data_IF_840717774406
#
_entry.id   IF_840717774406
#
_cell.length_a   1.000
_cell.length_b   1.000
_cell.length_c   1.000
_cell.angle_alpha   90.00
_cell.angle_beta   90.00
_cell.angle_gamma   90.00
#
_symmetry.space_group_name_H-M   'P 1'
#
loop_
_entity.id
_entity.type
_entity.pdbx_description
1 polymer ?
#
# COMPACT_ATOMS: atom_id res chain seq x y z
N UNK A 1 2.10 -60.36 -56.39
CA UNK A 1 3.39 -59.12 -55.92
C UNK A 1 2.73 -57.98 -55.62
N UNK A 2 1.68 -57.36 -55.85
CA UNK A 2 0.71 -56.02 -55.34
C UNK A 2 0.43 -56.02 -53.70
N UNK A 3 -0.03 -56.81 -53.18
CA UNK A 3 -1.06 -57.23 -52.10
C UNK A 3 0.27 -57.15 -51.19
N UNK A 4 1.01 -57.27 -50.98
CA UNK A 4 2.57 -57.53 -49.95
C UNK A 4 2.78 -56.20 -49.94
N UNK A 5 2.82 -55.58 -50.63
CA UNK A 5 3.65 -53.87 -50.31
C UNK A 5 2.59 -53.33 -49.62
N UNK A 6 1.49 -53.32 -50.32
CA UNK A 6 0.42 -52.55 -49.52
C UNK A 6 -0.04 -52.57 -47.92
N UNK A 7 0.55 -54.27 -47.68
CA UNK A 7 0.22 -54.25 -45.86
C UNK A 7 1.39 -53.91 -45.51
N UNK A 8 2.62 -53.62 -45.78
CA UNK A 8 4.24 -53.08 -44.97
C UNK A 8 3.70 -51.21 -45.00
N UNK A 9 3.01 -51.08 -46.36
CA UNK A 9 2.94 -49.34 -45.79
C UNK A 9 1.95 -49.20 -44.70
N UNK A 10 1.05 -49.73 -44.56
CA UNK A 10 -0.18 -49.98 -43.86
C UNK A 10 0.36 -49.87 -42.43
N UNK A 11 1.06 -51.17 -41.62
CA UNK A 11 1.59 -51.37 -40.60
C UNK A 11 3.03 -50.22 -40.23
N UNK A 12 3.88 -49.80 -41.15
CA UNK A 12 4.53 -48.26 -41.13
C UNK A 12 3.62 -47.15 -40.44
N UNK A 13 2.51 -47.01 -41.59
CA UNK A 13 1.80 -45.95 -41.29
C UNK A 13 1.41 -45.60 -39.78
N UNK A 14 0.72 -46.89 -39.00
CA UNK A 14 0.14 -47.14 -37.91
C UNK A 14 1.58 -46.89 -37.06
N UNK A 15 2.56 -47.28 -36.94
CA UNK A 15 3.75 -47.38 -36.18
C UNK A 15 4.34 -45.74 -35.82
N UNK A 16 4.25 -44.91 -37.43
CA UNK A 16 4.57 -43.61 -37.40
C UNK A 16 3.50 -43.12 -36.48
N UNK A 17 2.63 -43.00 -36.68
CA UNK A 17 1.24 -42.39 -35.95
C UNK A 17 1.62 -42.59 -34.69
N UNK A 18 1.81 -43.73 -34.11
CA UNK A 18 1.57 -43.95 -32.33
C UNK A 18 2.95 -43.45 -32.06
N UNK A 19 4.21 -43.22 -32.74
CA UNK A 19 5.40 -42.69 -32.28
C UNK A 19 5.09 -41.22 -32.12
N UNK A 20 4.45 -40.46 -33.00
CA UNK A 20 4.49 -39.48 -32.73
C UNK A 20 3.36 -38.56 -31.88
N UNK A 21 2.48 -39.51 -31.17
CA UNK A 21 1.15 -39.74 -30.83
C UNK A 21 1.91 -39.58 -29.12
N UNK A 22 2.90 -40.42 -29.27
CA UNK A 22 3.86 -40.62 -27.70
C UNK A 22 4.31 -39.71 -27.69
N UNK A 23 5.06 -38.53 -28.39
CA UNK A 23 6.24 -37.61 -28.54
C UNK A 23 5.65 -36.39 -28.55
N UNK A 24 3.95 -36.06 -28.91
CA UNK A 24 3.52 -34.97 -28.41
C UNK A 24 3.25 -35.25 -26.88
N UNK A 25 2.79 -36.43 -26.23
CA UNK A 25 2.09 -36.42 -24.59
C UNK A 25 3.78 -36.05 -23.78
N UNK A 26 4.38 -36.60 -24.32
CA UNK A 26 6.36 -36.68 -23.55
C UNK A 26 6.28 -34.92 -23.39
N UNK A 27 6.05 -33.97 -24.72
CA UNK A 27 6.35 -32.38 -24.52
C UNK A 27 4.89 -31.67 -23.84
N UNK A 28 4.00 -32.22 -23.49
CA UNK A 28 3.38 -31.53 -22.38
C UNK A 28 3.18 -31.86 -21.48
N UNK A 29 4.78 -32.64 -20.66
CA UNK A 29 4.57 -32.98 -18.86
C UNK A 29 6.27 -32.51 -18.30
N UNK A 30 6.30 -30.63 -19.17
CA UNK A 30 7.54 -30.53 -18.94
C UNK A 30 7.69 -28.88 -18.81
N UNK A 31 6.67 -28.35 -18.37
CA UNK A 31 7.14 -27.31 -17.91
C UNK A 31 5.78 -26.39 -17.27
N UNK A 32 5.63 -27.65 -15.69
CA UNK A 32 5.21 -26.71 -14.72
C UNK A 32 6.03 -25.61 -13.88
N UNK A 33 6.25 -24.68 -14.38
CA UNK A 33 7.38 -23.44 -13.57
C UNK A 33 6.51 -23.25 -12.62
N UNK A 34 7.11 -23.94 -11.73
CA UNK A 34 7.01 -23.91 -9.90
C UNK A 34 7.84 -22.23 -9.79
N UNK A 35 6.77 -21.62 -9.36
CA UNK A 35 6.88 -20.32 -9.48
C UNK A 35 6.87 -20.51 -8.01
N UNK A 36 8.12 -20.13 -7.77
CA UNK A 36 8.91 -19.96 -6.37
C UNK A 36 8.16 -18.71 -6.05
N UNK A 37 6.97 -18.45 -5.15
CA UNK A 37 6.52 -17.22 -4.83
C UNK A 37 7.80 -16.69 -3.54
N UNK A 38 8.51 -16.05 -4.13
CA UNK A 38 9.49 -14.94 -3.42
C UNK A 38 8.11 -14.57 -2.78
N UNK A 39 8.65 -14.18 -1.41
CA UNK A 39 7.49 -14.19 -0.62
C UNK A 39 7.99 -12.28 -0.54
N UNK A 40 6.52 -11.52 -1.19
CA UNK A 40 7.30 -9.89 -1.28
C UNK A 40 7.80 -9.51 0.09
N UNK A 41 9.33 -8.93 0.16
CA UNK A 41 9.32 -8.47 1.74
C UNK A 41 8.27 -7.39 1.77
N UNK A 42 7.65 -6.65 0.87
CA UNK A 42 6.67 -5.79 0.85
C UNK A 42 4.88 -6.03 1.20
N UNK A 43 4.13 -6.31 1.94
CA UNK A 43 3.46 -6.51 1.86
C UNK A 43 2.38 -4.67 1.71
N UNK A 44 1.20 -4.96 1.00
CA UNK A 44 0.01 -3.76 0.88
C UNK A 44 -1.35 -3.84 0.56
N UNK A 45 -2.32 -2.66 0.62
CA UNK A 45 -3.19 -2.60 0.22
C UNK A 45 -3.62 -1.56 -0.22
N UNK A 46 -4.78 -1.97 -1.51
CA UNK A 46 -4.84 -0.82 -2.35
C UNK A 46 -6.18 -0.45 -2.27
N UNK A 47 -6.53 0.98 -1.98
CA UNK A 47 -8.26 1.34 -2.14
C UNK A 47 -8.28 2.18 -3.24
N UNK A 48 -9.57 1.95 -3.62
CA UNK A 48 -10.06 2.70 -4.47
C UNK A 48 -11.22 4.24 -3.96
N UNK A 49 -10.77 5.35 -3.32
CA UNK A 49 -11.52 6.26 -2.61
C UNK A 49 -12.75 6.59 -2.93
N UNK A 50 -13.30 6.19 -4.12
CA UNK A 50 -14.48 6.70 -5.05
C UNK A 50 -15.64 5.53 -4.44
N UNK A 51 -15.14 4.05 -4.17
CA UNK A 51 -15.93 3.18 -3.86
C UNK A 51 -15.66 2.66 -2.28
N UNK A 52 -15.06 3.09 -1.92
CA UNK A 52 -14.77 2.35 -0.16
C UNK A 52 -14.48 3.59 1.07
N UNK A 53 -14.40 3.35 2.35
CA UNK A 53 -14.80 4.59 2.75
C UNK A 53 -13.31 4.56 3.61
N UNK A 54 -12.43 5.13 2.74
CA UNK A 54 -11.23 5.28 3.45
C UNK A 54 -11.33 6.33 4.56
N UNK A 55 -10.71 6.82 5.48
CA UNK A 55 -10.56 7.92 6.79
C UNK A 55 -9.71 7.77 7.34
N UNK A 56 -9.35 9.13 7.69
CA UNK A 56 -7.66 9.66 9.11
C UNK A 56 -8.98 9.28 10.04
N UNK A 57 -8.33 9.20 10.65
CA UNK A 57 -8.32 8.90 12.85
C UNK A 57 -7.60 9.81 13.35
N UNK A 58 -7.55 10.65 14.55
CA UNK A 58 -6.72 10.91 15.38
C UNK A 58 -7.65 11.17 16.75
N UNK A 59 -8.87 11.46 17.02
CA UNK A 59 -9.52 11.81 18.07
C UNK A 59 -11.11 11.02 17.62
N UNK A 60 -11.48 10.74 18.85
CA UNK A 60 -13.21 10.60 18.86
C UNK A 60 -14.03 11.96 19.19
N UNK A 61 -15.32 11.31 19.02
CA UNK A 61 -15.77 12.46 19.64
C UNK A 61 -15.76 13.53 20.99
N UNK A 62 -15.54 12.14 21.77
CA UNK A 62 -15.35 12.66 22.98
C UNK A 62 -13.64 14.00 23.37
N UNK A 63 -12.94 14.16 21.92
CA UNK A 63 -11.81 14.58 22.09
C UNK A 63 -10.52 13.53 22.34
N UNK A 64 -10.66 11.93 22.94
CA UNK A 64 -10.09 11.12 23.27
C UNK A 64 -8.69 10.33 22.58
N UNK A 65 -7.45 10.80 22.24
CA UNK A 65 -7.16 9.55 21.23
C UNK A 65 -7.03 8.46 20.94
N UNK A 66 -7.08 8.06 19.64
CA UNK A 66 -7.67 6.45 19.33
C UNK A 66 -5.91 5.48 19.92
N UNK A 67 -5.00 6.47 19.69
CA UNK A 67 -3.46 5.98 20.03
C UNK A 67 -3.06 4.45 19.36
N UNK A 68 -3.81 3.60 19.34
CA UNK A 68 -3.63 2.28 19.22
C UNK A 68 -4.84 1.86 17.55
N UNK A 69 -3.91 0.71 16.86
CA UNK A 69 -5.40 0.31 16.05
C UNK A 69 -6.79 -0.71 16.87
N UNK A 70 -6.44 -0.97 17.95
CA UNK A 70 -7.22 -1.91 18.56
C UNK A 70 -8.13 -1.07 19.43
N UNK A 71 -7.93 -0.03 19.73
CA UNK A 71 -8.93 1.11 20.18
C UNK A 71 -9.67 1.74 18.83
N UNK A 72 -9.27 1.81 17.85
CA UNK A 72 -9.66 2.58 16.61
C UNK A 72 -10.80 1.41 16.20
N UNK A 73 -10.41 0.23 16.25
CA UNK A 73 -11.20 -1.50 16.28
C UNK A 73 -12.53 -1.35 16.39
N UNK A 74 -12.18 -1.02 18.03
CA UNK A 74 -13.61 -1.38 18.83
C UNK A 74 -14.43 -0.08 18.78
N UNK A 75 -14.00 1.33 18.08
CA UNK A 75 -14.75 2.32 18.37
C UNK A 75 -15.42 2.19 17.16
N UNK A 76 -14.80 1.38 15.92
CA UNK A 76 -15.55 1.35 14.62
C UNK A 76 -16.61 0.16 14.58
N UNK A 77 -16.19 -1.21 15.39
CA UNK A 77 -16.99 -1.90 16.03
C UNK A 77 -18.57 -1.34 16.75
N UNK A 78 -18.10 -0.31 17.34
CA UNK A 78 -19.44 0.31 18.48
C UNK A 78 -20.25 1.55 17.62
N UNK A 79 -19.77 1.69 15.95
CA UNK A 79 -20.44 2.49 14.93
C UNK A 79 -20.91 1.16 13.95
N UNK A 80 -21.08 -0.02 14.15
CA UNK A 80 -21.97 -1.06 13.67
C UNK A 80 -21.04 -1.29 12.27
N UNK A 81 -19.80 -0.88 12.25
CA UNK A 81 -19.20 -1.23 11.09
C UNK A 81 -17.86 -1.59 11.74
N UNK A 82 -17.22 -2.51 10.80
CA UNK A 82 -16.18 -3.24 10.29
C UNK A 82 -14.81 -3.15 9.72
N UNK A 83 -13.06 -2.55 10.75
CA UNK A 83 -12.63 -1.96 10.04
C UNK A 83 -11.80 -2.94 9.65
N UNK A 84 -11.45 -3.04 8.03
CA UNK A 84 -10.71 -3.96 7.05
C UNK A 84 -9.55 -3.61 6.95
N UNK A 85 -8.60 -2.67 6.66
CA UNK A 85 -7.59 -1.95 6.91
C UNK A 85 -7.36 -0.70 7.61
N UNK A 86 -5.89 -1.05 8.31
CA UNK A 86 -5.77 0.17 9.01
C UNK A 86 -4.18 0.16 9.16
N UNK A 87 -3.48 1.63 9.11
CA UNK A 87 -2.05 1.89 9.27
C UNK A 87 -1.62 3.17 10.13
N UNK A 88 -0.78 3.12 11.02
CA UNK A 88 -0.34 4.62 11.09
C UNK A 88 -0.15 5.68 9.96
N UNK A 89 -0.66 7.18 10.16
CA UNK A 89 -0.69 7.92 9.20
C UNK A 89 -0.04 9.14 8.99
N UNK A 90 0.57 9.27 9.67
CA UNK A 90 1.88 10.30 9.90
C UNK A 90 2.58 10.48 11.21
N UNK A 91 3.49 11.42 11.10
CA UNK A 91 4.24 11.58 12.15
C UNK A 91 4.05 12.42 13.01
N UNK A 92 3.94 11.99 14.15
CA UNK A 92 3.38 13.00 15.45
C UNK A 92 4.44 13.43 17.05
N UNK A 93 4.00 14.19 17.41
CA UNK A 93 4.85 14.37 18.58
C UNK A 93 4.41 13.60 19.94
N UNK A 94 4.90 13.87 20.94
CA UNK A 94 4.91 12.82 22.44
C UNK A 94 3.68 12.73 22.79
N UNK A 95 2.83 13.79 22.88
CA UNK A 95 1.37 13.91 23.49
C UNK A 95 0.49 13.28 22.01
N UNK A 96 1.29 12.59 21.11
CA UNK A 96 0.22 12.04 19.74
C UNK A 96 -0.52 12.95 19.27
N UNK A 97 -0.50 14.17 19.55
CA UNK A 97 -0.64 15.69 18.27
C UNK A 97 0.57 15.67 16.91
N UNK A 98 -0.40 15.52 15.79
CA UNK A 98 0.23 15.29 14.43
C UNK A 98 1.12 16.12 14.26
N UNK A 99 2.27 15.94 13.83
CA UNK A 99 3.59 16.66 13.31
C UNK A 99 3.19 18.16 12.49
N UNK A 100 2.79 17.73 11.57
CA UNK A 100 2.22 18.79 10.08
C UNK A 100 0.95 18.53 10.37
N UNK A 101 0.17 18.99 8.80
CA UNK A 101 -0.40 18.92 9.01
C UNK A 101 -1.87 17.70 9.24
N UNK A 102 -3.17 18.36 9.70
CA UNK A 102 -4.11 17.30 9.44
C UNK A 102 -5.98 17.82 9.23
N UNK A 103 -5.98 17.57 8.59
CA UNK A 103 -7.63 17.59 7.99
C UNK A 103 -8.07 16.32 8.37
N UNK A 104 -9.60 16.05 8.97
CA UNK A 104 -10.33 15.42 9.39
C UNK A 104 -12.08 15.87 8.92
N UNK A 105 -12.80 15.33 7.98
CA UNK A 105 -14.07 15.71 7.64
C UNK A 105 -13.90 17.39 7.40
N UNK A 106 -13.26 17.52 6.26
CA UNK A 106 -12.88 19.03 6.37
C UNK A 106 -12.86 19.94 7.22
N UNK A 107 -12.58 19.89 8.47
CA UNK A 107 -11.49 20.80 9.53
C UNK A 107 -10.14 20.34 9.50
N UNK A 108 -9.67 21.72 9.83
CA UNK A 108 -8.08 21.74 10.46
C UNK A 108 -7.85 22.11 11.35
N UNK A 109 -7.49 20.57 11.58
CA UNK A 109 -7.52 20.12 13.09
C UNK A 109 -5.42 20.93 13.29
N UNK A 110 -4.82 20.41 12.65
CA UNK A 110 -3.53 20.94 12.72
C UNK A 110 -3.26 22.12 11.87
N UNK A 111 -2.34 23.00 11.73
CA UNK A 111 -2.06 23.59 10.22
C UNK A 111 -0.64 23.12 9.60
N UNK A 112 -0.38 23.17 8.56
CA UNK A 112 0.37 22.68 8.01
C UNK A 112 1.86 23.41 8.54
N UNK A 113 2.81 22.79 8.84
CA UNK A 113 4.54 22.43 9.46
C UNK A 113 4.81 22.46 8.07
N UNK A 114 5.77 23.95 7.92
CA UNK A 114 6.53 24.33 7.11
C UNK A 114 8.53 24.80 7.67
N UNK A 115 8.06 24.36 8.61
CA UNK A 115 9.60 24.67 9.62
C UNK A 115 10.66 23.36 9.20
N UNK A 116 11.81 23.59 9.35
CA UNK A 116 13.10 23.09 9.27
C UNK A 116 13.45 22.39 10.80
N UNK A 117 13.58 21.01 10.44
CA UNK A 117 14.25 20.37 11.69
C UNK A 117 15.22 18.94 11.64
N UNK A 118 15.43 18.62 12.39
CA UNK A 118 16.14 16.99 12.56
C UNK A 118 15.19 16.00 12.47
N UNK A 119 15.23 14.83 11.78
CA UNK A 119 14.45 13.54 11.79
C UNK A 119 14.07 13.49 10.02
N UNK A 120 12.90 12.31 9.74
CA UNK A 120 12.42 12.09 8.93
C UNK A 120 11.19 12.78 7.77
N UNK A 121 10.76 13.47 9.22
CA UNK A 121 9.69 14.61 8.83
C UNK A 121 10.00 15.68 7.80
N UNK A 122 11.25 16.22 8.48
CA UNK A 122 11.79 17.52 7.79
C UNK A 122 13.20 17.33 6.80
N UNK A 123 13.28 16.00 6.41
CA UNK A 123 13.78 15.30 4.90
C UNK A 123 12.59 16.05 3.85
N UNK A 124 13.88 17.11 3.09
CA UNK A 124 13.07 17.42 1.73
C UNK A 124 12.93 16.83 1.08
N UNK A 125 12.40 17.26 -0.24
CA UNK A 125 10.74 17.37 -0.17
C UNK A 125 10.10 16.33 0.92
N UNK A 126 9.46 17.00 1.96
CA UNK A 126 8.22 16.93 2.54
C UNK A 126 7.06 16.75 1.45
N UNK A 127 5.89 16.10 2.31
CA UNK A 127 4.74 16.55 1.40
C UNK A 127 3.40 15.52 1.89
N UNK A 128 2.17 16.42 1.29
CA UNK A 128 0.71 16.02 2.25
C UNK A 128 0.10 14.86 1.34
N UNK A 129 -0.32 14.33 1.93
CA UNK A 129 -1.03 12.85 1.64
C UNK A 129 -2.77 13.72 1.62
N UNK A 130 -3.93 13.98 0.91
CA UNK A 130 -4.78 14.00 1.33
C UNK A 130 -5.93 13.76 -0.01
N UNK A 131 -7.27 13.59 0.34
CA UNK A 131 -8.21 13.54 -0.81
C UNK A 131 -9.16 14.90 -0.42
N UNK A 132 -9.71 15.24 -1.64
CA UNK A 132 -10.88 15.57 -2.01
C UNK A 132 -12.48 15.32 -1.21
N UNK A 133 -12.94 16.31 -1.60
CA UNK A 133 -15.03 15.83 -1.34
C UNK A 133 -15.20 15.20 -2.69
N UNK A 134 -14.38 15.01 -3.65
CA UNK A 134 -14.89 14.57 -4.96
C UNK A 134 -14.40 13.12 -4.67
N UNK A 135 -13.30 12.63 -3.40
CA UNK A 135 -12.58 11.52 -3.49
C UNK A 135 -11.29 11.56 -4.14
N UNK A 136 -11.27 12.22 -4.91
CA UNK A 136 -9.81 12.51 -5.48
C UNK A 136 -8.56 12.33 -4.25
N UNK A 137 -8.04 11.65 -4.81
CA UNK A 137 -6.57 11.72 -4.23
C UNK A 137 -5.40 12.27 -4.77
N UNK A 138 -4.23 12.68 -3.72
CA UNK A 138 -3.24 13.48 -4.12
C UNK A 138 -2.34 13.41 -3.02
N UNK A 139 -0.72 13.54 -3.61
CA UNK A 139 0.46 13.87 -2.72
C UNK A 139 1.20 14.63 -3.47
N UNK A 140 1.06 16.03 -2.71
CA UNK A 140 1.85 16.98 -3.32
C UNK A 140 2.97 17.17 -2.45
N UNK A 141 4.47 17.93 -2.59
CA UNK A 141 5.27 18.43 -1.86
C UNK A 141 4.51 19.73 -0.72
N UNK A 142 4.88 19.67 0.44
CA UNK A 142 4.77 20.72 1.33
C UNK A 142 4.50 22.22 0.94
N UNK A 143 5.31 22.57 -0.20
CA UNK A 143 5.76 23.60 -1.12
C UNK A 143 4.33 24.17 -1.63
N UNK A 144 3.80 22.86 -2.62
CA UNK A 144 3.36 23.49 -3.90
C UNK A 144 1.14 22.97 -2.98
N UNK A 145 1.20 22.48 -1.43
CA UNK A 145 -0.07 22.41 -1.40
C UNK A 145 -0.57 23.83 -0.91
N UNK A 146 -1.95 23.35 -1.15
CA UNK A 146 -2.33 25.11 -1.40
C UNK A 146 -4.12 23.93 -0.81
N UNK A 147 -4.33 24.58 0.74
CA UNK A 147 -6.07 24.14 1.17
C UNK A 147 -6.90 25.31 0.19
N UNK A 148 -7.54 24.52 -0.57
CA UNK A 148 -9.12 25.64 -1.40
C UNK A 148 -10.17 25.14 -0.83
N UNK A 149 -10.45 24.52 0.52
CA UNK A 149 -12.01 24.31 1.38
C UNK A 149 -12.58 23.29 0.27
N UNK A 150 -12.02 22.34 -0.36
CA UNK A 150 -12.27 20.98 -0.65
C UNK A 150 -11.61 20.01 -0.04
N UNK A 151 -10.72 20.04 0.68
CA UNK A 151 -10.05 19.15 1.18
C UNK A 151 -10.76 18.24 2.10
N UNK A 152 -11.07 16.88 2.53
CA UNK A 152 -11.78 16.20 3.15
C UNK A 152 -11.04 16.13 4.09
N UNK A 153 -9.79 15.06 3.65
CA UNK A 153 -8.72 14.68 4.71
C UNK A 153 -7.57 14.94 4.03
N UNK A 154 -6.86 15.43 5.32
CA UNK A 154 -4.76 15.35 4.60
C UNK A 154 -4.27 14.69 6.06
N UNK A 155 -3.31 14.58 5.77
CA UNK A 155 -1.93 14.42 6.71
C UNK A 155 -0.93 14.39 5.91
N UNK A 156 0.08 15.57 6.57
CA UNK A 156 1.40 15.84 6.34
C UNK A 156 2.62 14.70 7.20
N UNK A 157 3.85 14.43 6.20
CA UNK A 157 4.53 13.60 6.55
C UNK A 157 6.01 13.84 6.12
N UNK A 158 7.19 12.70 6.15
CA UNK A 158 7.85 12.81 4.76
C UNK A 158 9.30 11.81 5.43
N UNK A 159 10.09 12.00 4.85
CA UNK A 159 10.09 12.35 2.82
C UNK A 159 8.82 12.22 1.83
N UNK A 160 8.75 12.89 0.68
CA UNK A 160 8.35 11.84 -0.20
C UNK A 160 9.02 10.74 -0.84
N UNK A 161 8.36 9.72 -1.06
CA UNK A 161 9.08 8.62 -2.04
C UNK A 161 9.54 8.86 -3.32
N UNK A 162 8.68 9.03 -3.97
CA UNK A 162 8.46 9.41 -5.36
C UNK A 162 7.90 10.54 -5.48
N UNK A 163 8.62 11.58 -6.59
CA UNK A 163 8.15 12.38 -7.05
C UNK A 163 8.40 12.19 -8.70
N UNK A 164 6.86 12.95 -9.05
CA UNK A 164 7.14 12.76 -10.50
C UNK A 164 7.40 11.26 -11.34
N UNK A 165 7.32 10.24 -11.02
CA UNK A 165 7.46 8.91 -11.22
C UNK A 165 9.10 8.80 -11.00
N UNK A 166 9.62 9.48 -10.69
CA UNK A 166 11.21 9.33 -9.89
C UNK A 166 11.20 9.23 -8.85
N UNK A 167 12.42 8.51 -8.31
CA UNK A 167 12.93 7.87 -6.93
C UNK A 167 13.64 9.28 -6.20
N UNK A 168 13.05 9.77 -5.02
CA UNK A 168 13.75 11.01 -4.60
C UNK A 168 15.21 10.76 -4.83
N UNK A 169 15.90 11.70 -5.08
CA UNK A 169 16.99 11.75 -5.38
C UNK A 169 18.45 11.71 -3.82
N UNK A 170 17.68 11.96 -2.83
CA UNK A 170 18.14 11.75 -1.38
C UNK A 170 18.51 10.22 -1.12
N UNK A 171 17.73 9.03 -1.60
CA UNK A 171 18.27 7.83 -1.33
C UNK A 171 19.13 7.11 -2.05
N UNK A 172 20.00 6.79 -1.40
CA UNK A 172 21.15 5.71 -2.18
C UNK A 172 21.29 4.13 -1.97
N UNK A 173 21.29 3.53 -3.02
CA UNK A 173 21.37 2.44 -3.21
C UNK A 173 22.40 1.73 -2.30
N UNK A 174 21.75 0.64 -1.67
CA UNK A 174 22.84 -0.36 -0.80
C UNK A 174 23.15 0.23 0.00
N UNK A 175 22.04 1.70 1.21
CA UNK A 175 22.27 2.48 2.56
C UNK A 175 21.76 0.93 3.11
N UNK A 176 22.85 1.24 4.31
CA UNK A 176 22.46 0.68 5.63
C UNK A 176 22.02 1.27 6.44
N UNK A 177 20.78 2.27 6.72
CA UNK A 177 19.51 2.45 7.14
C UNK A 177 18.18 1.88 7.01
N UNK A 178 18.44 0.45 7.87
CA UNK A 178 17.53 -0.55 7.53
C UNK A 178 16.25 -0.49 8.90
N UNK A 179 14.80 -0.25 8.18
CA UNK A 179 14.37 -0.17 9.38
C UNK A 179 12.69 -0.75 8.79
N UNK A 180 11.75 -1.15 9.40
CA UNK A 180 10.15 -1.15 8.71
C UNK A 180 9.89 0.00 8.60
N UNK A 181 9.31 0.26 7.33
CA UNK A 181 9.04 0.68 6.74
C UNK A 181 7.45 1.23 5.71
N UNK A 182 6.32 1.96 6.37
CA UNK A 182 5.03 2.11 5.84
C UNK A 182 5.32 3.33 4.85
N UNK A 183 4.34 3.31 4.08
CA UNK A 183 4.19 4.75 3.38
C UNK A 183 2.58 4.62 2.28
N UNK A 184 2.77 5.31 1.62
CA UNK A 184 1.25 5.92 0.89
C UNK A 184 2.23 6.48 -0.74
N UNK A 185 1.11 5.58 -1.83
CA UNK A 185 1.43 6.01 -3.40
C UNK A 185 0.24 6.55 -4.15
N UNK A 186 0.09 7.18 -5.16
CA UNK A 186 -1.24 7.43 -5.90
C UNK A 186 -0.82 6.75 -7.26
N UNK A 187 -1.58 5.29 -7.49
CA UNK A 187 -1.40 4.58 -8.90
C UNK A 187 -2.14 5.61 -9.95
N UNK A 188 -1.68 4.69 -10.94
CA UNK A 188 -2.82 5.14 -12.59
C UNK A 188 -4.68 4.40 -11.69
N UNK A 189 -5.24 5.28 -12.61
CA UNK A 189 -6.71 5.31 -12.06
C UNK A 189 -6.99 6.11 -10.65
N UNK A 190 -5.89 7.00 -9.97
CA UNK A 190 -6.24 7.94 -8.81
C UNK A 190 -6.72 6.62 -7.67
N UNK A 191 -6.30 5.44 -7.89
CA UNK A 191 -6.28 4.29 -6.50
C UNK A 191 -5.02 4.77 -5.70
N UNK A 192 -4.87 4.55 -4.62
CA UNK A 192 -4.45 4.76 -3.75
C UNK A 192 -3.76 3.49 -2.92
N UNK A 193 -2.40 2.92 -2.61
CA UNK A 193 -2.05 2.19 -2.30
C UNK A 193 -1.26 2.31 -1.14
N UNK A 194 -1.14 1.51 -0.17
CA UNK A 194 -0.56 1.87 1.02
C UNK A 194 0.42 0.27 1.22
N UNK A 195 1.69 0.40 1.74
CA UNK A 195 2.52 -0.42 1.95
C UNK A 195 3.42 -0.59 3.56
N UNK A 196 3.54 -1.44 3.69
CA UNK A 196 4.75 -1.64 4.84
C UNK A 196 5.54 -2.86 4.36
N UNK A 197 6.81 -2.17 4.48
CA UNK A 197 7.87 -3.84 4.73
C UNK A 197 7.88 -4.79 5.91
N UNK A 198 7.86 -6.14 5.27
CA UNK A 198 7.92 -7.67 6.55
C UNK A 198 8.99 -7.67 7.15
N UNK A 199 10.31 -6.61 6.97
CA UNK A 199 11.56 -6.74 7.42
C UNK A 199 12.14 -5.42 7.14
N UNK A 200 12.79 -5.58 8.02
CA UNK A 200 14.18 -3.78 7.91
C UNK A 200 14.77 -3.65 6.47
N UNK A 201 14.21 -2.15 5.76
CA UNK A 201 14.61 -2.06 4.30
C UNK A 201 15.32 -0.87 4.63
N UNK A 202 15.94 -0.32 3.30
CA UNK A 202 16.19 0.62 3.37
C UNK A 202 15.18 1.96 2.14
N UNK A 203 15.80 3.52 2.06
CA UNK A 203 14.60 4.39 1.98
C UNK A 203 14.62 3.72 -0.04
N UNK A 204 15.49 3.44 -0.46
CA UNK A 204 15.76 3.01 -2.02
C UNK A 204 14.94 1.69 -2.17
N UNK A 205 15.54 0.73 -1.67
CA UNK A 205 14.72 -0.25 -1.83
C UNK A 205 13.03 -0.32 -1.48
N UNK A 206 12.53 0.03 0.05
CA UNK A 206 11.32 0.70 -0.30
C UNK A 206 10.66 1.58 -1.21
N UNK A 207 11.31 2.59 -1.77
CA UNK A 207 10.79 3.45 -2.61
C UNK A 207 10.55 2.50 -4.16
N UNK A 208 11.72 1.88 -4.35
CA UNK A 208 11.36 1.01 -5.78
C UNK A 208 10.48 0.69 -5.89
N UNK A 209 9.27 -0.15 -4.91
CA UNK A 209 8.48 -0.32 -4.78
C UNK A 209 7.16 0.35 -5.43
N UNK A 210 7.12 0.83 -4.89
CA UNK A 210 6.23 2.58 -5.20
C UNK A 210 6.46 2.67 -6.87
N UNK A 211 7.41 2.69 -6.99
CA UNK A 211 8.31 3.33 -8.67
C UNK A 211 7.56 2.11 -9.40
N UNK A 212 7.87 0.90 -9.72
CA UNK A 212 7.48 -0.47 -10.23
C UNK A 212 6.07 -0.75 -10.15
N UNK A 213 5.14 0.07 -9.25
CA UNK A 213 3.71 0.19 -9.22
C UNK A 213 3.17 1.11 -10.13
N UNK A 214 4.05 2.25 -10.75
CA UNK A 214 3.56 3.00 -11.47
C UNK A 214 3.16 4.23 -10.55
N UNK A 215 3.44 4.38 -9.37
CA UNK A 215 3.44 5.81 -8.69
C UNK A 215 4.00 6.71 -8.67
N UNK A 216 2.79 7.92 -9.60
CA UNK A 216 4.02 9.08 -9.67
C UNK A 216 4.17 9.69 -8.56
N UNK A 217 3.21 10.10 -7.61
CA UNK A 217 3.99 9.98 -6.65
C UNK A 217 4.06 9.73 -5.05
N UNK A 218 4.93 9.42 -4.29
CA UNK A 218 4.64 8.36 -2.94
C UNK A 218 5.07 9.12 -1.69
N UNK A 219 4.37 8.76 -0.62
CA UNK A 219 5.00 9.84 0.55
C UNK A 219 5.06 8.59 1.76
N UNK A 220 6.58 8.94 2.53
CA UNK A 220 6.94 7.90 4.07
C UNK A 220 5.79 8.51 4.71
N UNK A 221 5.24 7.34 5.53
CA UNK A 221 4.15 7.94 6.39
C UNK A 221 4.76 8.38 8.23
N UNK A 222 5.41 7.20 8.77
CA UNK A 222 6.17 7.09 9.85
C UNK A 222 6.63 5.49 10.10
N UNK A 223 7.91 5.26 9.90
CA UNK A 223 8.65 3.60 9.93
C UNK A 223 8.87 3.74 11.35
N UNK A 224 9.48 4.08 12.08
CA UNK A 224 10.31 3.63 13.69
C UNK A 224 8.88 3.13 14.19
N UNK A 225 7.41 3.29 14.11
CA UNK A 225 6.35 2.91 14.59
C UNK A 225 5.37 1.97 13.63
N UNK A 226 5.85 1.64 12.80
CA UNK A 226 4.99 1.12 11.72
C UNK A 226 4.07 -0.05 11.34
N UNK A 227 2.59 -0.21 11.57
CA UNK A 227 1.67 -1.26 12.18
C UNK A 227 1.47 -1.38 11.03
N UNK A 228 0.55 -2.14 10.57
CA UNK A 228 -0.50 -2.58 9.77
C UNK A 228 -1.98 -3.55 10.32
N UNK A 229 -3.08 -3.35 9.99
CA UNK A 229 -4.24 -4.11 10.17
C UNK A 229 -4.58 -4.95 8.79
N UNK A 230 -4.43 -5.49 8.28
CA UNK A 230 -5.09 -5.53 7.06
C UNK A 230 -5.75 -7.82 6.94
N UNK A 231 -6.24 -8.10 7.63
CA UNK A 231 -6.58 -9.39 8.17
C UNK A 231 -6.95 -10.49 6.97
N UNK A 232 -6.93 -10.44 5.89
CA UNK A 232 -6.88 -10.70 4.28
C UNK A 232 -5.99 -11.57 4.31
N UNK A 233 -4.66 -10.42 4.51
CA UNK A 233 -3.52 -10.92 4.07
C UNK A 233 -2.29 -10.96 5.72
N UNK A 234 -3.10 -12.01 6.62
CA UNK A 234 -3.07 -12.38 7.97
C UNK A 234 -1.61 -11.31 8.79
N UNK A 235 -2.16 -10.04 8.30
CA UNK A 235 -1.46 -9.13 9.06
C UNK A 235 -2.24 -8.33 10.49
N UNK A 236 -2.30 -8.52 11.35
CA UNK A 236 -3.17 -7.96 12.87
C UNK A 236 -2.12 -7.28 13.70
N UNK A 237 -1.54 -6.26 13.68
CA UNK A 237 -0.99 -5.64 14.20
C UNK A 237 -2.01 -4.47 15.10
N UNK A 238 -2.18 -4.86 16.26
CA UNK A 238 -3.33 -3.99 17.24
C UNK A 238 -2.92 -3.31 18.23
N UNK A 239 -1.38 -3.02 18.32
CA UNK A 239 -0.82 -2.68 19.30
C UNK A 239 -1.06 -0.86 18.58
N UNK A 240 0.59 -0.45 19.51
CA UNK A 240 0.67 1.18 18.75
C UNK A 240 0.27 2.03 20.25
N UNK A 241 1.29 3.44 19.55
CA UNK A 241 1.07 4.45 20.40
C UNK A 241 1.18 5.86 19.09
N UNK A 242 0.27 5.95 18.49
CA UNK A 242 0.16 6.42 16.86
C UNK A 242 -0.66 7.91 17.40
N UNK A 243 -0.17 8.64 16.45
CA UNK A 243 -1.19 10.27 16.45
C UNK A 243 -2.28 9.95 15.71
N UNK A 244 -1.89 9.89 14.33
CA UNK A 244 -2.57 9.49 12.85
C UNK A 244 -2.96 8.39 13.18
N UNK A 245 -3.92 7.98 12.56
CA UNK A 245 -4.29 6.50 11.93
C UNK A 245 -4.98 6.39 10.98
N UNK A 246 -4.39 6.00 9.71
CA UNK A 246 -5.34 5.45 8.53
C UNK A 246 -6.32 4.36 8.41
N UNK A 247 -7.71 4.02 8.01
CA UNK A 247 -8.48 3.28 8.46
C UNK A 247 -9.63 3.08 6.82
N UNK A 248 -9.57 2.03 6.92
CA UNK A 248 -10.88 1.52 5.32
C UNK A 248 -11.48 1.07 6.31
N UNK A 249 -13.27 1.37 6.43
CA UNK A 249 -14.59 0.53 6.97
C UNK A 249 -15.38 -0.31 5.97
N UNK A 250 -15.90 -0.68 6.25
CA UNK A 250 -17.12 -1.59 5.47
C UNK A 250 -18.59 -1.92 6.83
N UNK A 251 -19.64 -1.18 6.11
CA UNK A 251 -20.65 -1.23 6.90
C UNK A 251 -21.29 -2.64 7.10
N UNK A 252 -21.62 -2.92 8.55
CA UNK A 252 -21.73 -4.50 8.61
C UNK A 252 -23.25 -4.36 7.59
N UNK A 253 -23.29 -5.62 6.53
CA UNK A 253 -24.83 -5.92 6.39
C UNK A 253 -25.71 -6.20 7.52
N UNK A 254 -27.02 -5.66 7.69
CA UNK A 254 -27.74 -6.66 8.41
C UNK A 254 -28.16 -7.81 8.14
N UNK A 255 -28.01 -8.75 8.80
CA UNK A 255 -28.40 -10.00 9.12
C UNK A 255 -29.48 -10.13 8.50
N UNK A 256 -29.60 -10.96 7.35
CA UNK A 256 -30.97 -11.36 7.12
C UNK A 256 -31.38 -12.53 7.88
#
# INVERSE_FOLDING_TARGET
MINLSISLIKKNKKLILSTFLLLSIAFSIGFTKTETTVDDPILSYTVDPRVQDLRFYWKDEKGKNFGSIQNLKTYIKGKNQTLIFAMNGGMYMQDLRPLGLFIQDGKTLKAINRASGAGNFYLRPNGVFYFATDQTAFIRKTTDFADNGKIKYATQSGPMLVIDGQINPSFKKGSVNLNIRNGVGILPGNKVVFAISKTGVNFYDFVRYFQQLGCKNALYLDGAVSRMYLPEKYRMDYDGNFGVIIGVTKRKLAGR
#
